data_IF_864561537669
#
_entry.id   IF_864561537669
#
_cell.length_a   1.000
_cell.length_b   1.000
_cell.length_c   1.000
_cell.angle_alpha   90.00
_cell.angle_beta   90.00
_cell.angle_gamma   90.00
#
_symmetry.space_group_name_H-M   'P 1'
#
loop_
_entity.id
_entity.type
_entity.pdbx_description
1 polymer ?
#
# COMPACT_ATOMS: atom_id res chain seq x y z
N UNK A 1 -2.56 3.78 22.83
CA UNK A 1 -3.03 3.09 21.60
C UNK A 1 -4.58 2.23 22.62
N UNK A 2 -5.45 2.34 22.25
CA UNK A 2 -7.18 1.83 22.93
C UNK A 2 -6.38 0.19 22.77
N UNK A 3 -6.14 -0.82 23.73
CA UNK A 3 -5.82 -2.15 23.39
C UNK A 3 -6.93 -3.05 22.78
N UNK A 4 -7.97 -2.31 22.94
CA UNK A 4 -8.58 -3.63 22.61
C UNK A 4 -9.47 -3.21 21.14
N UNK A 5 -9.09 -1.99 20.42
CA UNK A 5 -9.12 -1.95 19.06
C UNK A 5 -8.50 -3.27 18.28
N UNK A 6 -6.93 -3.22 18.59
CA UNK A 6 -6.07 -3.53 18.20
C UNK A 6 -6.30 -5.49 18.08
N UNK A 7 -6.73 -5.82 18.72
CA UNK A 7 -7.18 -7.12 19.15
C UNK A 7 -7.86 -7.73 18.07
N UNK A 8 -8.64 -7.14 17.30
CA UNK A 8 -9.52 -7.40 16.51
C UNK A 8 -9.07 -7.08 14.99
N UNK A 9 -8.38 -6.81 14.33
CA UNK A 9 -7.16 -6.69 13.23
C UNK A 9 -6.93 -8.01 12.85
N UNK A 10 -7.01 -8.48 13.34
CA UNK A 10 -6.15 -10.16 12.49
C UNK A 10 -5.20 -10.03 12.29
N UNK A 11 -4.73 -10.43 10.97
CA UNK A 11 -3.33 -9.79 10.34
C UNK A 11 -2.66 -8.51 10.43
N UNK A 12 -3.50 -7.71 10.17
CA UNK A 12 -3.19 -6.02 10.39
C UNK A 12 -2.68 -5.65 11.79
N UNK A 13 -2.93 -6.54 13.14
CA UNK A 13 -2.77 -6.12 14.22
C UNK A 13 -1.67 -5.41 14.56
N UNK A 14 -0.50 -6.18 13.92
CA UNK A 14 0.89 -6.00 13.75
C UNK A 14 1.52 -4.29 13.28
N UNK A 15 0.39 -4.31 12.50
CA UNK A 15 0.78 -3.14 12.16
C UNK A 15 0.36 -2.02 12.36
N UNK A 16 -0.57 -1.52 13.52
CA UNK A 16 -0.92 -0.78 14.01
C UNK A 16 0.43 0.23 14.43
N UNK A 17 0.29 1.45 14.34
CA UNK A 17 1.19 2.24 14.53
C UNK A 17 1.53 3.42 13.81
N UNK A 18 3.18 3.63 14.81
CA UNK A 18 4.07 4.38 13.43
C UNK A 18 5.29 4.10 12.73
N UNK A 19 5.83 3.93 11.71
CA UNK A 19 7.10 3.84 11.12
C UNK A 19 7.58 4.01 10.47
N UNK A 20 9.02 4.05 10.62
CA UNK A 20 10.05 4.44 9.56
C UNK A 20 10.42 3.42 9.24
N UNK A 21 11.47 3.65 7.82
CA UNK A 21 12.36 3.23 7.15
C UNK A 21 13.10 3.84 6.63
N UNK A 22 14.54 3.94 6.18
CA UNK A 22 15.29 4.78 5.36
C UNK A 22 16.13 3.46 4.28
N UNK A 23 15.96 2.70 4.15
CA UNK A 23 15.83 1.18 3.06
C UNK A 23 15.22 1.48 1.95
N UNK A 24 14.76 2.52 1.67
CA UNK A 24 13.74 2.25 0.71
C UNK A 24 14.03 2.52 -0.67
N UNK A 25 14.08 1.19 -1.58
CA UNK A 25 14.62 1.49 -3.11
C UNK A 25 13.30 0.78 -3.83
N UNK A 26 13.55 1.83 -5.09
CA UNK A 26 12.52 2.46 -5.90
C UNK A 26 12.64 2.26 -7.32
N UNK A 27 11.89 1.75 -8.41
CA UNK A 27 12.55 1.13 -9.63
C UNK A 27 11.17 2.52 -10.35
N UNK A 28 11.48 3.77 -11.02
CA UNK A 28 10.35 3.97 -11.39
C UNK A 28 10.61 4.38 -12.94
N UNK A 29 9.69 4.89 -13.87
CA UNK A 29 9.98 5.67 -14.90
C UNK A 29 10.75 7.20 -14.68
N UNK A 30 11.57 7.30 -15.40
CA UNK A 30 11.95 8.52 -15.59
C UNK A 30 11.14 9.37 -15.97
N UNK A 31 11.70 10.86 -16.23
CA UNK A 31 11.50 11.86 -16.90
C UNK A 31 11.41 11.85 -18.37
N UNK A 32 12.57 11.29 -18.91
CA UNK A 32 12.48 11.29 -20.27
C UNK A 32 11.79 9.39 -20.77
N UNK A 33 11.30 8.88 -19.16
CA UNK A 33 10.56 7.61 -19.63
C UNK A 33 11.47 6.67 -19.68
N UNK A 34 12.54 6.57 -19.52
CA UNK A 34 13.52 5.62 -19.54
C UNK A 34 13.54 5.09 -17.95
N UNK A 35 14.69 4.52 -16.90
CA UNK A 35 14.49 3.79 -15.45
C UNK A 35 15.16 4.63 -14.87
N UNK A 36 14.66 5.21 -13.87
CA UNK A 36 15.39 5.76 -12.21
C UNK A 36 15.40 4.66 -11.35
N UNK A 37 16.21 4.79 -10.58
CA UNK A 37 16.56 4.01 -9.56
C UNK A 37 16.73 5.08 -7.94
N UNK A 38 15.64 5.14 -7.21
CA UNK A 38 15.82 5.76 -6.12
C UNK A 38 15.84 5.29 -5.00
N UNK A 39 16.63 6.08 -4.10
CA UNK A 39 16.63 5.57 -2.59
C UNK A 39 16.05 6.41 -2.14
N UNK A 40 15.47 6.31 -0.88
CA UNK A 40 14.02 7.01 -0.12
C UNK A 40 14.13 6.43 1.33
N UNK A 41 13.53 7.35 2.05
CA UNK A 41 12.72 7.33 3.46
C UNK A 41 11.81 7.58 3.54
N UNK A 42 11.03 6.61 4.34
CA UNK A 42 9.08 6.98 4.65
C UNK A 42 8.68 7.08 6.03
N UNK A 43 7.99 7.16 6.10
CA UNK A 43 7.17 7.56 7.46
C UNK A 43 5.80 6.84 7.14
N UNK A 44 5.32 5.61 7.57
CA UNK A 44 3.91 5.36 7.33
C UNK A 44 3.13 5.76 9.08
N UNK A 45 1.68 5.88 9.00
CA UNK A 45 1.38 5.95 9.90
C UNK A 45 -0.03 5.18 9.71
N UNK A 46 0.06 3.84 10.40
CA UNK A 46 -1.96 2.76 10.86
C UNK A 46 -2.46 3.03 12.42
N UNK A 47 -3.42 3.96 12.04
CA UNK A 47 -4.05 4.65 12.99
C UNK A 47 -5.55 3.42 13.57
N UNK A 48 -5.69 2.68 14.34
CA UNK A 48 -6.54 2.13 14.83
C UNK A 48 -8.35 2.62 14.62
N UNK A 49 -8.21 2.16 13.76
CA UNK A 49 -10.32 2.86 13.81
C UNK A 49 -11.18 1.97 14.75
N UNK A 50 -12.32 2.75 14.84
CA UNK A 50 -13.90 1.77 15.86
C UNK A 50 -13.88 0.98 14.16
N UNK A 51 -14.50 -0.21 14.92
CA UNK A 51 -15.32 -1.18 14.43
C UNK A 51 -16.06 -0.02 12.75
N UNK A 52 -15.92 -0.65 11.92
CA UNK A 52 -17.07 -0.34 10.71
C UNK A 52 -18.23 -1.13 10.91
N UNK A 53 -19.12 -1.26 11.33
CA UNK A 53 -20.59 -2.52 10.71
C UNK A 53 -21.53 -1.46 9.99
N UNK A 54 -21.83 -2.38 8.64
CA UNK A 54 -22.74 -2.14 7.92
C UNK A 54 -23.77 -3.45 7.64
N UNK A 55 -24.89 -3.17 8.07
CA UNK A 55 -25.30 -4.77 7.96
C UNK A 55 -25.05 -5.49 8.66
N UNK A 56 -24.80 -7.12 7.59
CA UNK A 56 -24.23 -8.50 8.37
C UNK A 56 -22.66 -8.11 8.07
N UNK A 57 -22.15 -7.16 7.18
CA UNK A 57 -20.75 -6.90 7.38
C UNK A 57 -19.82 -5.89 8.91
N UNK A 58 -18.77 -6.17 9.34
CA UNK A 58 -17.89 -6.02 10.23
C UNK A 58 -16.77 -5.81 9.31
N UNK A 59 -16.08 -4.78 9.42
CA UNK A 59 -14.97 -4.44 9.29
C UNK A 59 -14.08 -3.81 10.44
N UNK A 60 -12.93 -4.27 10.81
CA UNK A 60 -11.74 -3.76 11.40
C UNK A 60 -10.38 -2.94 10.37
N UNK A 61 -10.27 -2.06 10.77
CA UNK A 61 -9.12 -0.96 10.28
C UNK A 61 -8.28 -0.13 10.84
N UNK A 62 -7.36 0.45 10.09
CA UNK A 62 -6.21 1.20 10.75
C UNK A 62 -6.78 2.53 9.07
N UNK A 63 -6.27 3.69 9.83
CA UNK A 63 -6.46 4.87 8.68
C UNK A 63 -5.44 4.78 8.84
N UNK A 64 -4.89 5.21 7.28
CA UNK A 64 -3.25 4.87 6.83
C UNK A 64 -2.63 6.03 6.06
N UNK A 65 -1.50 6.74 6.35
CA UNK A 65 -1.23 7.62 5.71
C UNK A 65 0.64 7.18 5.52
N UNK A 66 0.91 7.65 4.65
CA UNK A 66 2.69 7.26 4.29
C UNK A 66 3.05 8.46 3.24
N UNK A 67 4.36 8.73 3.97
CA UNK A 67 4.93 9.81 2.77
C UNK A 67 6.45 9.35 2.43
N UNK A 68 6.83 9.17 1.18
CA UNK A 68 8.17 8.88 1.04
C UNK A 68 9.16 10.08 1.03
N UNK A 69 10.32 10.05 0.69
CA UNK A 69 11.71 11.20 0.58
C UNK A 69 12.98 10.74 0.17
N UNK A 70 13.60 11.14 -1.01
CA UNK A 70 14.24 10.86 -1.39
C UNK A 70 15.61 11.06 -0.38
N UNK A 71 16.06 9.97 0.27
CA UNK A 71 17.31 10.26 1.52
C UNK A 71 18.43 11.76 1.03
N UNK A 72 18.35 12.68 1.78
CA UNK A 72 18.70 13.80 2.20
C UNK A 72 18.05 15.08 1.50
N UNK A 73 16.95 14.54 1.52
CA UNK A 73 15.63 15.67 1.00
C UNK A 73 14.68 15.70 1.85
N UNK A 74 14.07 16.89 1.72
CA UNK A 74 13.42 17.77 2.64
C UNK A 74 11.73 17.24 2.22
N UNK A 75 11.64 17.61 0.56
CA UNK A 75 10.29 17.48 -0.18
C UNK A 75 10.06 15.76 -0.78
N UNK A 76 8.49 15.50 -0.47
CA UNK A 76 8.70 14.24 -0.75
C UNK A 76 8.05 13.86 -2.21
N UNK A 77 8.51 12.80 -2.67
CA UNK A 77 7.71 12.52 -3.92
C UNK A 77 6.81 11.71 -4.15
N UNK A 78 6.46 11.03 -3.37
CA UNK A 78 5.88 10.05 -2.85
C UNK A 78 4.34 9.94 -1.33
N UNK A 79 2.99 10.30 -1.79
CA UNK A 79 2.42 10.89 -0.64
C UNK A 79 1.04 9.61 -0.69
N UNK A 80 0.19 8.85 0.00
CA UNK A 80 -0.54 8.59 0.16
C UNK A 80 -1.09 8.15 1.00
N UNK A 81 -2.99 8.21 0.96
CA UNK A 81 -3.50 8.10 2.32
C UNK A 81 -5.13 6.88 2.14
N UNK A 82 -5.17 6.70 3.13
CA UNK A 82 -6.54 5.89 3.11
C UNK A 82 -6.94 4.46 4.26
N UNK A 83 -7.10 3.59 4.24
CA UNK A 83 -7.82 2.93 4.90
C UNK A 83 -7.18 1.18 4.48
N UNK A 84 -6.45 0.48 5.77
CA UNK A 84 -6.52 -0.87 5.67
C UNK A 84 -7.51 -1.21 6.28
N UNK A 85 -8.15 -2.30 5.64
CA UNK A 85 -9.51 -3.34 6.30
C UNK A 85 -8.98 -4.47 6.70
N UNK A 86 -9.98 -5.45 7.51
CA UNK A 86 -10.03 -6.34 7.88
C UNK A 86 -11.45 -6.88 8.11
N UNK A 87 -11.79 -7.60 6.98
CA UNK A 87 -13.37 -8.51 7.58
C UNK A 87 -12.84 -10.10 7.68
N UNK A 88 -13.26 -10.48 8.66
CA UNK A 88 -13.37 -11.80 9.62
C UNK A 88 -13.56 -12.92 8.74
N UNK A 89 -15.55 -12.09 8.28
CA UNK A 89 -15.89 -13.54 7.79
C UNK A 89 -15.78 -13.57 6.53
N UNK A 90 -14.91 -13.11 5.54
CA UNK A 90 -14.53 -13.13 4.08
C UNK A 90 -13.41 -13.60 4.30
N UNK A 91 -12.61 -13.67 5.62
CA UNK A 91 -10.79 -13.65 5.45
C UNK A 91 -10.18 -12.78 4.46
N UNK A 92 -10.53 -11.58 4.64
CA UNK A 92 -10.27 -10.63 3.31
C UNK A 92 -9.52 -9.77 4.16
N UNK A 93 -8.59 -9.53 3.45
CA UNK A 93 -7.30 -8.21 3.75
C UNK A 93 -8.15 -7.04 2.44
N UNK A 94 -7.81 -6.09 2.74
CA UNK A 94 -7.94 -4.90 1.91
C UNK A 94 -7.49 -3.77 2.14
N UNK A 95 -6.30 -3.15 1.02
CA UNK A 95 -6.11 -1.52 1.06
C UNK A 95 -6.51 -0.51 -0.30
N UNK A 96 -7.61 0.34 0.67
CA UNK A 96 -8.11 1.04 0.02
C UNK A 96 -7.08 2.58 -0.47
N UNK A 97 -6.66 3.33 -1.68
CA UNK A 97 -5.94 4.62 -0.77
C UNK A 97 -6.28 5.12 -2.02
N UNK A 98 -5.40 6.35 -2.02
CA UNK A 98 -5.54 7.75 -3.04
C UNK A 98 -4.14 7.95 -3.13
N UNK A 99 -3.32 8.42 -3.68
CA UNK A 99 -2.33 9.23 -4.53
C UNK A 99 -2.64 10.70 -4.91
N UNK A 100 -2.05 11.60 -4.52
CA UNK A 100 -2.47 13.00 -4.94
C UNK A 100 -2.01 13.47 -6.08
N UNK A 101 -1.92 12.25 -7.08
CA UNK A 101 -1.46 12.30 -8.76
C UNK A 101 -2.51 12.44 -8.83
N UNK A 102 -3.91 11.60 -8.36
CA UNK A 102 -5.52 11.77 -9.31
C UNK A 102 -5.25 10.23 -9.06
N UNK A 103 -5.17 9.28 -8.80
CA UNK A 103 -5.20 7.56 -8.61
C UNK A 103 -5.45 6.90 -7.66
N UNK A 104 -7.08 6.36 -7.51
CA UNK A 104 -7.56 5.25 -6.38
C UNK A 104 -7.54 4.43 -6.70
N UNK A 105 -7.54 3.27 -5.80
CA UNK A 105 -7.31 1.93 -6.20
C UNK A 105 -7.59 1.40 -4.97
N UNK A 106 -8.53 0.06 -5.15
CA UNK A 106 -8.51 -1.17 -3.63
C UNK A 106 -7.87 -1.76 -4.63
N UNK A 107 -7.23 -2.92 -3.17
CA UNK A 107 -6.29 -3.92 -3.58
C UNK A 107 -6.74 -4.75 -2.59
N UNK A 108 -7.09 -6.38 -2.72
CA UNK A 108 -7.75 -6.90 -1.94
C UNK A 108 -6.83 -8.60 -2.11
N UNK A 109 -6.53 -9.40 -0.90
CA UNK A 109 -6.32 -10.41 -0.79
C UNK A 109 -6.95 -11.08 0.87
N UNK A 110 -6.85 -12.50 0.31
CA UNK A 110 -7.27 -13.77 1.07
C UNK A 110 -6.15 -13.53 2.54
N UNK A 111 -6.57 -13.77 3.60
CA UNK A 111 -5.25 -14.19 4.77
C UNK A 111 -6.26 -14.61 5.66
N UNK A 112 -5.41 -15.43 6.50
CA UNK A 112 -6.01 -16.21 7.91
C UNK A 112 -5.45 -14.59 8.75
N UNK A 113 -6.29 -15.13 10.02
CA UNK A 113 -6.15 -14.03 11.30
C UNK A 113 -4.89 -13.94 11.69
N UNK A 114 -4.14 -15.09 11.61
CA UNK A 114 -2.46 -15.50 12.37
C UNK A 114 -1.17 -14.86 11.58
N UNK A 115 -1.83 -14.57 9.79
CA UNK A 115 -0.89 -14.83 9.04
C UNK A 115 -0.08 -13.36 9.38
N UNK A 116 1.55 -13.54 8.55
CA UNK A 116 2.30 -12.90 9.14
C UNK A 116 3.13 -12.62 7.64
N UNK A 117 2.62 -13.07 6.76
CA UNK A 117 2.92 -12.87 5.39
C UNK A 117 1.83 -13.00 4.66
N UNK A 118 1.30 -11.73 3.47
CA UNK A 118 -0.16 -11.41 2.91
C UNK A 118 0.35 -10.87 1.85
N UNK A 119 -0.25 -11.10 0.78
CA UNK A 119 -0.22 -10.46 -0.76
C UNK A 119 -1.54 -9.91 -0.95
N UNK A 120 -1.53 -8.96 -1.44
CA UNK A 120 -3.08 -7.91 -1.80
C UNK A 120 -2.78 -7.22 -3.59
N UNK A 121 -3.57 -7.62 -4.68
CA UNK A 121 -3.74 -7.39 -5.54
C UNK A 121 -5.06 -6.52 -6.16
N UNK A 122 -4.21 -5.18 -7.36
CA UNK A 122 -5.80 -4.52 -7.89
C UNK A 122 -5.58 -4.74 -9.04
N UNK A 123 -6.47 -4.64 -10.02
CA UNK A 123 -6.70 -5.49 -11.36
C UNK A 123 -7.42 -3.93 -12.02
N UNK A 124 -6.87 -2.88 -13.11
CA UNK A 124 -7.55 -1.89 -14.17
C UNK A 124 -8.76 -2.56 -14.60
N UNK A 125 -9.99 -2.16 -14.37
CA UNK A 125 -11.27 -2.48 -14.81
C UNK A 125 -12.33 -3.33 -13.96
N UNK A 126 -11.04 -4.21 -13.00
CA UNK A 126 -12.43 -5.09 -11.64
C UNK A 126 -13.28 -3.80 -11.15
N UNK A 127 -14.53 -4.47 -10.90
CA UNK A 127 -15.37 -3.80 -10.06
C UNK A 127 -15.68 -4.13 -8.45
N UNK A 128 -14.06 -5.09 -8.20
CA UNK A 128 -14.32 -5.24 -6.66
C UNK A 128 -13.14 -4.52 -6.35
N UNK A 129 -11.51 -5.12 -6.65
CA UNK A 129 -10.30 -5.03 -6.55
C UNK A 129 -9.76 -3.87 -7.62
N UNK A 130 -10.39 -2.44 -8.09
CA UNK A 130 -10.23 -1.63 -8.99
C UNK A 130 -9.01 -0.66 -8.95
N UNK A 131 -8.48 -0.27 -10.19
CA UNK A 131 -8.15 0.77 -10.23
C UNK A 131 -8.51 2.10 -11.26
N UNK A 132 -8.53 3.32 -10.82
CA UNK A 132 -8.94 4.71 -11.61
C UNK A 132 -7.71 5.54 -11.46
N UNK A 133 -7.35 6.13 -12.86
CA UNK A 133 -6.27 6.93 -12.48
C UNK A 133 -7.02 8.27 -13.30
N UNK A 134 -6.26 9.42 -13.63
CA UNK A 134 -6.27 10.75 -13.96
C UNK A 134 -6.44 10.05 -15.97
N UNK A 135 -6.62 10.97 -16.48
CA UNK A 135 -7.16 11.08 -18.02
C UNK A 135 -5.31 11.11 -19.00
N UNK A 136 -4.50 11.92 -18.50
CA UNK A 136 -3.32 11.75 -18.66
C UNK A 136 -2.52 10.35 -18.40
N UNK A 137 -3.03 9.67 -17.20
CA UNK A 137 -2.13 8.50 -16.78
C UNK A 137 -2.49 7.35 -17.11
N UNK A 138 -4.10 7.19 -17.80
CA UNK A 138 -4.62 6.74 -18.17
C UNK A 138 -4.27 6.00 -19.79
N UNK A 139 -3.41 7.29 -20.23
CA UNK A 139 -3.05 7.62 -21.54
C UNK A 139 -1.79 7.09 -22.11
N UNK A 140 -0.76 7.67 -21.09
CA UNK A 140 0.41 7.82 -20.86
C UNK A 140 1.55 6.81 -19.85
N UNK A 141 0.68 6.17 -18.73
CA UNK A 141 1.17 5.71 -17.72
C UNK A 141 0.38 4.78 -16.75
N UNK A 142 -0.75 3.93 -17.88
CA UNK A 142 -1.58 3.22 -17.44
C UNK A 142 -1.67 2.36 -16.84
N UNK A 143 -1.87 2.20 -15.31
CA UNK A 143 -1.52 1.39 -14.34
C UNK A 143 -2.46 -0.03 -14.60
N UNK A 144 -2.09 -0.96 -14.92
CA UNK A 144 -2.86 -1.99 -15.71
C UNK A 144 -3.02 -3.24 -14.03
N UNK A 145 -1.88 -3.42 -13.64
CA UNK A 145 -1.94 -4.58 -12.18
C UNK A 145 -1.68 -3.56 -11.03
N UNK A 146 -1.71 -3.69 -10.08
CA UNK A 146 -1.10 -3.43 -8.75
C UNK A 146 -0.90 -4.92 -7.84
N UNK A 147 0.21 -4.67 -7.38
CA UNK A 147 0.60 -6.22 -6.43
C UNK A 147 1.59 -6.13 -5.51
N UNK A 148 0.66 -6.13 -4.16
CA UNK A 148 1.46 -6.07 -2.58
C UNK A 148 2.30 -6.47 -2.14
N UNK A 149 2.96 -7.50 -1.09
CA UNK A 149 3.52 -8.43 -0.56
C UNK A 149 3.92 -7.90 0.73
N UNK A 150 3.27 -7.92 1.98
CA UNK A 150 3.14 -7.48 3.29
C UNK A 150 4.26 -8.91 4.17
N UNK A 151 5.19 -8.76 4.81
CA UNK A 151 6.14 -9.62 5.88
C UNK A 151 5.96 -8.67 6.83
N UNK A 152 5.44 -9.26 7.99
CA UNK A 152 5.77 -8.99 9.57
C UNK A 152 6.70 -9.83 10.22
N UNK A 153 8.19 -9.12 9.72
CA UNK A 153 9.38 -9.37 10.49
C UNK A 153 9.06 -9.32 12.85
N UNK A 154 8.24 -9.44 12.87
CA UNK A 154 8.19 -9.04 14.48
C UNK A 154 7.49 -8.15 14.90
N UNK A 155 7.13 -8.11 16.07
CA UNK A 155 6.59 -6.40 16.94
C UNK A 155 6.43 -5.41 16.48
N UNK A 156 8.22 -4.93 16.27
CA UNK A 156 8.41 -3.37 15.66
C UNK A 156 8.83 -3.51 14.15
N UNK A 157 8.52 -4.73 13.59
CA UNK A 157 9.62 -4.57 12.39
C UNK A 157 8.58 -5.06 11.56
N UNK A 158 8.71 -4.42 10.04
CA UNK A 158 8.01 -5.18 8.79
C UNK A 158 8.87 -5.03 7.73
N UNK A 159 8.15 -5.70 6.25
CA UNK A 159 8.89 -5.21 5.30
C UNK A 159 7.35 -5.43 4.26
N UNK A 160 7.66 -4.86 3.53
CA UNK A 160 6.94 -5.01 2.32
C UNK A 160 7.61 -4.70 0.68
N UNK A 161 7.17 -5.27 0.15
CA UNK A 161 7.42 -5.42 -1.69
C UNK A 161 6.25 -5.11 -2.56
N UNK A 162 6.00 -3.88 -3.77
CA UNK A 162 5.13 -3.51 -4.07
C UNK A 162 5.36 -3.71 -5.83
N UNK A 163 4.39 -4.23 -6.79
CA UNK A 163 4.90 -4.05 -8.56
C UNK A 163 3.38 -3.60 -8.59
N UNK A 164 3.65 -2.10 -9.65
CA UNK A 164 2.94 -1.09 -10.02
C UNK A 164 3.48 -1.63 -11.63
N UNK A 165 2.62 -2.31 -12.18
CA UNK A 165 2.72 -2.68 -13.64
C UNK A 165 2.17 -1.87 -14.52
N UNK A 166 2.72 -0.81 -15.28
CA UNK A 166 2.29 0.00 -16.20
C UNK A 166 2.76 -0.20 -18.06
N UNK A 167 1.12 -0.29 -18.38
CA UNK A 167 1.17 -0.07 -19.62
C UNK A 167 1.58 1.92 -20.16
N UNK A 168 3.24 1.83 -20.78
CA UNK A 168 3.35 2.90 -21.29
C UNK A 168 3.31 2.57 -23.05
N UNK A 169 2.88 3.79 -23.60
CA UNK A 169 3.10 3.55 -25.02
C UNK A 169 4.52 3.35 -25.87
N UNK A 170 5.54 3.78 -25.52
CA UNK A 170 6.39 3.96 -25.78
C UNK A 170 7.51 2.78 -25.56
N UNK A 171 6.61 1.53 -24.79
CA UNK A 171 7.35 0.32 -24.94
C UNK A 171 6.49 -0.40 -25.25
N UNK A 172 6.98 -2.10 -25.62
CA UNK A 172 6.01 -3.40 -25.45
C UNK A 172 5.79 -3.55 -24.83
N UNK A 173 6.23 -4.01 -23.93
CA UNK A 173 5.62 -4.94 -22.56
C UNK A 173 5.93 -3.70 -21.72
N UNK A 174 5.36 -4.38 -20.55
CA UNK A 174 4.92 -3.86 -19.02
C UNK A 174 6.03 -3.47 -18.34
N UNK A 175 5.98 -2.09 -18.01
CA UNK A 175 7.01 -1.62 -17.07
C UNK A 175 6.53 -1.76 -15.80
N UNK A 176 7.40 -2.46 -14.88
CA UNK A 176 7.48 -2.90 -13.58
C UNK A 176 7.69 -1.78 -12.84
N UNK A 177 7.08 -0.76 -12.22
CA UNK A 177 7.40 0.17 -10.73
C UNK A 177 7.01 -0.44 -9.55
N UNK A 178 8.41 -1.25 -9.34
CA UNK A 178 8.33 -1.92 -7.81
C UNK A 178 9.09 -1.25 -6.67
N UNK A 179 8.77 -0.95 -5.56
CA UNK A 179 9.34 -0.05 -4.06
C UNK A 179 9.29 -1.33 -3.26
N UNK A 180 10.26 -1.16 -2.32
CA UNK A 180 10.38 -2.13 -1.45
C UNK A 180 11.23 -0.89 -0.27
N UNK A 181 11.05 -1.72 1.04
CA UNK A 181 11.13 -0.90 2.30
C UNK A 181 11.16 -2.13 3.38
N UNK A 182 12.04 -1.96 4.03
CA UNK A 182 11.83 -2.75 5.91
C UNK A 182 11.55 -1.27 6.74
N UNK A 183 10.42 -0.88 7.62
CA UNK A 183 10.31 -0.15 8.98
C UNK A 183 10.39 -0.88 9.91
N UNK A 184 10.55 0.08 11.02
CA UNK A 184 11.08 0.20 11.86
C UNK A 184 9.50 0.84 12.80
N UNK A 185 9.17 0.11 13.71
CA UNK A 185 8.28 1.26 14.95
C UNK A 185 9.07 2.12 15.42
N UNK A 186 8.40 3.39 15.72
CA UNK A 186 8.61 4.20 16.04
C UNK A 186 7.85 4.75 17.14
N UNK A 187 6.49 4.39 17.61
CA UNK A 187 5.54 4.73 18.42
C UNK A 187 4.24 3.91 18.01
#
# INVERSE_FOLDING_TARGET
>A
MDSDLTKQLGPLAALAGVWEGDKGADVAPSDDRGTELNKFRERITFEPIGQVRNHEQVLYGLRYATVARPIGETNPFHEEVGYWLWDPAERQVLRCFIVPRGVALIAGGTAEPTDTIFSLVAEAGSTTYGICSNRFLEKEFKTVRYELTVTILGKNRFHYREDTQLHMPSRSDLFHHSDENTLMRVM
#
